data_IF_645596166744
#
_entry.id   IF_645596166744
#
_cell.length_a   1.000
_cell.length_b   1.000
_cell.length_c   1.000
_cell.angle_alpha   90.00
_cell.angle_beta   90.00
_cell.angle_gamma   90.00
#
_symmetry.space_group_name_H-M   'P 1'
#
loop_
_entity.id
_entity.type
_entity.pdbx_description
1 polymer ?
#
# COMPACT_ATOMS: atom_id res chain seq x y z
N UNK A 1 -23.56 6.24 16.10
CA UNK A 1 -22.85 6.12 14.63
C UNK A 1 -21.78 6.94 15.53
N UNK A 2 -22.56 8.45 15.68
CA UNK A 2 -21.24 9.41 16.42
C UNK A 2 -20.02 8.90 17.00
N UNK A 3 -20.36 7.76 17.88
CA UNK A 3 -19.12 8.17 18.65
C UNK A 3 -17.99 6.43 18.15
N UNK A 4 -18.57 6.02 16.69
CA UNK A 4 -17.80 5.43 16.22
C UNK A 4 -16.75 6.21 15.41
N UNK A 5 -17.19 6.97 14.71
CA UNK A 5 -16.38 8.16 13.64
C UNK A 5 -15.27 8.73 15.08
N UNK A 6 -15.73 9.32 16.16
CA UNK A 6 -15.04 9.86 16.88
C UNK A 6 -14.10 9.28 17.68
N UNK A 7 -14.09 7.39 17.75
CA UNK A 7 -12.60 6.49 18.02
C UNK A 7 -12.49 5.89 17.06
N UNK A 8 -12.30 6.28 15.52
CA UNK A 8 -11.50 6.32 14.32
C UNK A 8 -10.84 7.52 13.80
N UNK A 9 -10.73 8.41 14.73
CA UNK A 9 -10.45 10.03 14.48
C UNK A 9 -8.93 9.68 13.86
N UNK A 10 -8.40 8.75 15.19
CA UNK A 10 -6.84 8.85 14.87
C UNK A 10 -5.93 7.78 14.42
N UNK A 11 -7.20 7.12 13.56
CA UNK A 11 -6.61 5.97 12.62
C UNK A 11 -6.73 6.31 11.34
N UNK A 12 -5.45 5.91 10.85
CA UNK A 12 -5.40 6.62 9.11
C UNK A 12 -6.74 6.69 8.27
N UNK A 13 -7.53 6.02 8.58
CA UNK A 13 -9.10 6.45 7.45
C UNK A 13 -9.23 7.50 8.38
N UNK A 14 -9.56 8.01 9.79
CA UNK A 14 -9.84 9.39 9.95
C UNK A 14 -9.23 10.86 10.08
N UNK A 15 -7.76 10.12 9.79
CA UNK A 15 -7.10 10.99 9.67
C UNK A 15 -6.72 11.60 8.21
N UNK A 16 -7.25 10.88 6.80
CA UNK A 16 -7.17 11.27 6.02
C UNK A 16 -8.58 11.25 5.50
N UNK A 17 -9.92 11.18 5.93
CA UNK A 17 -11.48 12.03 5.74
C UNK A 17 -10.99 13.51 6.42
N UNK A 18 -9.93 13.50 7.73
CA UNK A 18 -10.31 15.03 8.32
C UNK A 18 -8.96 16.13 6.71
N UNK A 19 -8.02 15.28 6.51
CA UNK A 19 -7.95 16.01 5.29
C UNK A 19 -8.37 16.71 3.95
N UNK A 20 -9.03 15.54 3.67
CA UNK A 20 -10.55 15.85 2.31
C UNK A 20 -11.08 17.21 3.07
N UNK A 21 -11.82 17.36 4.67
CA UNK A 21 -12.70 17.87 4.97
C UNK A 21 -11.84 19.17 4.97
N UNK A 22 -10.75 19.32 5.13
CA UNK A 22 -9.60 20.53 4.73
C UNK A 22 -9.38 21.06 3.34
N UNK A 23 -9.33 19.98 2.60
CA UNK A 23 -9.19 20.41 0.84
C UNK A 23 -10.59 20.88 0.70
N UNK A 24 -11.77 20.33 0.99
CA UNK A 24 -13.01 20.95 0.17
C UNK A 24 -12.80 22.54 0.92
N UNK A 25 -12.90 23.04 2.44
CA UNK A 25 -12.45 23.95 2.89
C UNK A 25 -11.71 25.24 2.30
N UNK A 26 -10.50 24.61 1.76
CA UNK A 26 -9.41 25.64 1.32
C UNK A 26 -9.20 25.17 -0.59
N UNK A 27 -10.51 24.63 -1.22
CA UNK A 27 -10.62 24.40 -2.55
C UNK A 27 -9.08 23.83 -2.56
N UNK A 28 -8.60 23.04 -2.00
CA UNK A 28 -7.23 22.72 -2.59
C UNK A 28 -7.45 21.49 -3.65
N UNK A 29 -6.62 21.35 -4.60
CA UNK A 29 -6.84 20.46 -6.10
C UNK A 29 -6.63 18.79 -5.12
N UNK A 30 -7.63 18.07 -6.23
CA UNK A 30 -7.55 16.60 -6.31
C UNK A 30 -6.36 15.94 -6.03
N UNK A 31 -6.20 14.97 -4.91
CA UNK A 31 -5.73 14.06 -4.16
C UNK A 31 -5.82 12.55 -4.82
N UNK A 32 -4.93 11.91 -5.70
CA UNK A 32 -4.63 10.72 -5.89
C UNK A 32 -4.38 9.75 -4.56
N UNK A 33 -5.22 8.37 -3.86
CA UNK A 33 -4.80 7.94 -2.91
C UNK A 33 -4.34 6.20 -3.28
N UNK A 34 -2.85 6.15 -3.68
CA UNK A 34 -2.26 5.08 -3.95
C UNK A 34 -1.87 4.09 -2.63
N UNK A 35 -2.59 3.26 -2.48
CA UNK A 35 -2.49 1.83 -1.50
C UNK A 35 -1.28 0.88 -2.28
N UNK A 36 -0.41 0.82 -1.40
CA UNK A 36 0.39 -0.55 -1.71
C UNK A 36 0.61 -1.44 -0.43
N UNK A 37 -0.52 -2.66 -0.45
CA UNK A 37 -0.54 -3.76 0.32
C UNK A 37 -0.89 -5.03 -0.50
N UNK A 38 -0.55 -5.77 0.05
CA UNK A 38 -0.95 -7.06 -0.71
C UNK A 38 -2.64 -7.71 -0.30
N UNK A 39 -3.11 -7.55 -1.15
CA UNK A 39 -4.79 -7.74 -1.24
C UNK A 39 -5.20 -7.65 -3.26
N UNK A 40 -6.16 -8.58 -3.32
CA UNK A 40 -6.83 -8.07 -4.81
C UNK A 40 -7.57 -7.06 -4.70
N UNK A 41 -7.67 -6.15 -6.00
CA UNK A 41 -8.15 -4.60 -6.03
C UNK A 41 -7.69 -3.71 -4.50
N UNK A 42 -6.12 -3.60 -4.57
CA UNK A 42 -6.07 -3.00 -3.86
C UNK A 42 -6.50 -1.36 -3.54
N UNK A 43 -7.13 -1.01 -4.31
CA UNK A 43 -8.17 0.37 -4.50
C UNK A 43 -9.16 0.41 -3.94
N UNK A 44 -9.55 -0.84 -3.86
CA UNK A 44 -11.24 -1.12 -3.73
C UNK A 44 -11.36 -0.75 -2.11
N UNK A 45 -10.65 -1.55 -1.41
CA UNK A 45 -10.97 -1.57 -0.07
C UNK A 45 -10.64 0.05 0.51
N UNK A 46 -9.53 0.72 0.37
CA UNK A 46 -9.40 2.24 0.77
C UNK A 46 -10.80 3.17 0.28
N UNK A 47 -10.73 2.90 -0.66
CA UNK A 47 -12.39 3.65 -1.44
C UNK A 47 -13.23 3.55 -0.82
N UNK A 48 -13.61 1.98 -0.27
CA UNK A 48 -14.68 1.81 0.32
C UNK A 48 -15.03 2.51 1.96
N UNK A 49 -13.64 2.17 2.38
CA UNK A 49 -13.40 2.49 3.73
C UNK A 49 -13.48 3.95 4.16
N UNK A 50 -13.14 4.56 2.97
CA UNK A 50 -13.21 6.42 3.25
C UNK A 50 -14.41 6.78 2.53
N UNK A 51 -15.27 6.44 1.74
CA UNK A 51 -16.44 6.74 0.78
C UNK A 51 -17.52 6.10 1.89
N UNK A 52 -17.17 5.19 2.95
CA UNK A 52 -18.13 4.81 3.63
C UNK A 52 -18.10 5.63 4.95
N UNK A 53 -17.16 5.93 5.33
CA UNK A 53 -17.02 6.82 6.52
C UNK A 53 -17.24 8.41 6.40
N UNK A 54 -17.01 8.72 4.83
CA UNK A 54 -17.09 9.84 4.39
C UNK A 54 -19.20 10.17 4.69
N UNK A 55 -19.72 8.99 3.67
CA UNK A 55 -21.59 8.83 4.30
C UNK A 55 -21.76 8.82 5.31
N UNK A 56 -20.92 8.50 6.50
CA UNK A 56 -21.26 8.93 7.61
C UNK A 56 -21.39 10.02 8.56
N UNK A 57 -20.55 10.42 7.85
CA UNK A 57 -19.66 12.06 8.26
C UNK A 57 -20.71 12.89 7.71
N UNK A 58 -21.27 12.86 6.64
CA UNK A 58 -21.34 14.21 5.27
C UNK A 58 -21.78 13.24 4.10
N UNK A 59 -22.86 13.34 3.89
CA UNK A 59 -23.20 13.18 2.60
C UNK A 59 -22.54 13.84 1.04
N UNK A 60 -22.33 15.21 1.29
CA UNK A 60 -21.84 16.27 0.68
C UNK A 60 -19.99 15.79 0.38
N UNK A 61 -19.57 15.56 1.31
CA UNK A 61 -17.98 15.41 1.14
C UNK A 61 -18.09 13.74 0.21
N UNK A 62 -18.95 12.80 0.57
CA UNK A 62 -18.63 11.55 0.37
C UNK A 62 -18.57 12.20 -1.04
N UNK A 63 -19.94 12.56 -1.66
CA UNK A 63 -19.78 13.24 -3.17
C UNK A 63 -18.69 13.87 -4.09
N UNK A 64 -18.03 14.64 -3.29
CA UNK A 64 -16.73 15.49 -3.44
C UNK A 64 -15.71 14.64 -3.76
N UNK A 65 -16.05 13.69 -2.53
CA UNK A 65 -14.22 12.47 -2.41
C UNK A 65 -14.79 11.57 -4.01
N UNK A 66 -16.09 11.46 -4.38
CA UNK A 66 -16.17 10.69 -5.52
C UNK A 66 -15.70 11.14 -6.58
N UNK A 67 -16.46 12.64 -6.67
CA UNK A 67 -15.72 13.21 -7.58
C UNK A 67 -14.22 14.02 -8.07
N UNK A 68 -13.47 14.30 -6.69
CA UNK A 68 -12.15 14.37 -6.79
C UNK A 68 -11.01 13.82 -6.51
N UNK A 69 -10.83 12.84 -6.10
CA UNK A 69 -10.23 11.81 -5.72
C UNK A 69 -10.26 9.84 -6.46
N UNK A 70 -8.92 10.16 -6.82
CA UNK A 70 -8.80 8.64 -7.31
C UNK A 70 -8.20 7.67 -6.53
N UNK A 71 -8.37 6.53 -6.30
CA UNK A 71 -7.78 5.54 -5.62
C UNK A 71 -7.46 4.26 -6.73
N UNK A 72 -6.03 4.48 -7.64
CA UNK A 72 -5.23 3.76 -8.66
C UNK A 72 -4.66 1.87 -7.81
N UNK A 73 -5.13 1.30 -8.16
CA UNK A 73 -4.74 -0.06 -7.27
C UNK A 73 -3.29 -0.08 -7.98
N UNK A 74 -2.30 -0.86 -7.00
CA UNK A 74 -1.06 -1.29 -7.62
C UNK A 74 -0.60 -2.98 -7.55
N UNK A 75 0.11 -3.16 -7.71
CA UNK A 75 0.55 -4.73 -7.03
C UNK A 75 2.21 -4.59 -6.97
N UNK A 76 2.67 -4.79 -5.54
CA UNK A 76 4.29 -4.84 -5.49
C UNK A 76 4.71 -5.98 -4.82
N UNK A 77 5.81 -6.02 -5.21
CA UNK A 77 6.35 -7.17 -5.26
C UNK A 77 8.04 -7.14 -5.03
N UNK A 78 8.39 -7.23 -3.86
CA UNK A 78 9.66 -7.38 -3.40
C UNK A 78 10.42 -7.92 -1.81
N UNK A 79 10.59 -9.22 -1.80
CA UNK A 79 10.97 -9.60 -0.61
C UNK A 79 11.67 -8.91 0.22
N UNK A 80 11.30 -8.07 1.77
CA UNK A 80 11.95 -7.73 2.39
C UNK A 80 11.90 -8.53 3.80
N UNK A 81 13.11 -9.10 4.33
CA UNK A 81 12.85 -9.57 5.43
C UNK A 81 12.65 -8.99 6.99
N UNK A 82 12.35 -9.22 7.70
CA UNK A 82 12.65 -8.28 8.99
C UNK A 82 13.84 -7.90 9.38
N UNK A 83 14.26 -6.54 9.65
CA UNK A 83 16.02 -5.97 10.13
C UNK A 83 15.89 -7.28 11.34
N UNK A 84 17.01 -7.73 11.61
CA UNK A 84 17.78 -7.93 12.63
C UNK A 84 19.34 -7.76 12.66
N UNK A 85 19.87 -7.56 14.37
CA UNK A 85 21.06 -7.10 14.67
C UNK A 85 21.78 -7.62 13.25
N UNK A 86 21.68 -9.09 12.55
CA UNK A 86 22.73 -9.53 11.72
C UNK A 86 22.62 -8.48 10.42
N UNK A 87 21.15 -8.19 10.42
CA UNK A 87 20.81 -7.11 8.64
C UNK A 87 21.97 -6.33 8.68
N UNK A 88 21.60 -5.31 10.57
CA UNK A 88 22.08 -4.57 10.38
C UNK A 88 23.91 -4.69 10.73
N UNK A 89 24.76 -5.68 10.86
CA UNK A 89 25.56 -5.84 10.84
C UNK A 89 26.11 -6.23 9.45
N UNK A 90 25.62 -6.19 8.25
CA UNK A 90 25.65 -6.86 7.28
C UNK A 90 25.66 -5.27 6.12
N UNK A 91 24.83 -4.60 6.60
CA UNK A 91 24.27 -3.17 6.05
C UNK A 91 25.52 -2.25 6.50
N UNK A 92 25.98 -2.35 7.69
CA UNK A 92 26.95 -1.67 8.26
C UNK A 92 28.29 -1.56 7.27
N UNK A 93 28.83 -3.34 7.41
CA UNK A 93 29.72 -3.65 6.76
C UNK A 93 30.09 -3.56 5.13
N UNK A 94 28.76 -3.49 4.61
CA UNK A 94 28.52 -3.33 3.17
C UNK A 94 28.94 -1.60 2.66
N UNK A 95 28.06 -0.71 3.78
CA UNK A 95 28.44 0.79 3.79
C UNK A 95 29.95 1.36 4.32
N UNK A 96 30.84 0.26 4.59
CA UNK A 96 32.33 0.73 4.76
C UNK A 96 32.81 1.17 6.48
N UNK A 97 31.19 0.59 7.63
CA UNK A 97 31.61 0.89 8.61
C UNK A 97 30.75 1.79 9.16
N UNK A 98 30.16 2.65 8.04
CA UNK A 98 29.09 3.52 8.78
C UNK A 98 27.50 2.66 9.48
N UNK A 99 27.51 2.93 10.62
CA UNK A 99 25.94 2.59 11.49
C UNK A 99 25.03 3.11 10.30
N UNK A 100 23.79 2.38 10.32
CA UNK A 100 22.58 2.54 9.63
C UNK A 100 21.63 2.78 10.18
N UNK A 101 20.94 3.14 11.15
CA UNK A 101 19.72 2.20 12.39
C UNK A 101 18.35 2.33 11.46
N UNK A 102 17.89 3.11 10.40
CA UNK A 102 17.20 2.60 9.82
C UNK A 102 17.24 1.79 8.04
N UNK A 103 18.63 1.20 8.31
CA UNK A 103 19.15 0.10 6.95
C UNK A 103 18.15 -0.86 7.11
N UNK A 104 18.20 -1.97 5.44
CA UNK A 104 17.05 -2.72 4.94
C UNK A 104 17.95 -3.62 4.35
N UNK A 105 18.05 -4.76 4.59
CA UNK A 105 18.19 -5.84 3.49
C UNK A 105 17.25 -6.38 2.80
N UNK A 106 17.00 -6.80 1.17
CA UNK A 106 16.04 -6.85 0.93
C UNK A 106 16.71 -7.57 -1.11
N UNK A 107 16.13 -8.74 -1.85
CA UNK A 107 16.12 -8.85 -2.57
C UNK A 107 16.81 -7.92 -3.76
N UNK A 108 17.02 -8.55 -4.86
CA UNK A 108 17.53 -7.58 -6.20
C UNK A 108 16.21 -7.13 -6.85
N UNK A 109 15.60 -8.32 -7.03
CA UNK A 109 13.85 -8.33 -7.50
C UNK A 109 13.41 -7.39 -7.21
N UNK A 110 12.49 -6.38 -8.17
CA UNK A 110 11.50 -5.54 -7.37
C UNK A 110 10.74 -5.49 -8.75
N UNK A 111 9.51 -5.27 -8.49
CA UNK A 111 8.37 -5.59 -9.64
C UNK A 111 7.40 -4.22 -8.57
N UNK A 112 6.21 -3.10 -9.63
CA UNK A 112 5.47 -2.56 -8.62
C UNK A 112 4.84 -2.40 -10.50
N UNK A 113 3.63 -2.60 -10.48
CA UNK A 113 2.68 -2.54 -11.94
C UNK A 113 1.77 -1.52 -10.68
N UNK A 114 1.23 -0.46 -11.43
CA UNK A 114 0.40 0.99 -11.02
C UNK A 114 -0.62 0.93 -12.02
N UNK A 115 -2.09 0.85 -11.63
CA UNK A 115 -3.50 1.46 -12.37
C UNK A 115 -2.46 3.18 -12.39
N UNK A 116 -2.41 3.38 -13.75
CA UNK A 116 -2.55 5.24 -13.97
C UNK A 116 -3.63 5.53 -14.33
N UNK A 117 -4.33 6.02 -13.12
CA UNK A 117 -5.41 7.00 -12.02
C UNK A 117 -5.36 7.66 -11.44
N UNK A 118 -4.71 8.79 -11.77
CA UNK A 118 -4.21 9.99 -10.76
C UNK A 118 -4.81 11.26 -11.60
N UNK A 119 -5.47 11.81 -10.35
CA UNK A 119 -6.27 13.13 -10.71
C UNK A 119 -5.39 14.17 -11.01
N UNK A 120 -4.20 14.27 -10.07
CA UNK A 120 -2.92 15.31 -9.90
C UNK A 120 -1.72 15.36 -10.54
N UNK A 121 -1.53 14.28 -11.21
CA UNK A 121 -0.16 13.90 -11.89
C UNK A 121 0.25 13.05 -11.02
N UNK A 122 2.09 12.46 -11.70
CA UNK A 122 2.46 11.44 -10.60
C UNK A 122 3.73 11.44 -11.18
N UNK A 123 4.69 11.01 -10.11
CA UNK A 123 5.75 10.99 -10.66
C UNK A 123 6.40 9.87 -12.16
N UNK A 124 7.21 10.48 -12.58
CA UNK A 124 7.32 9.27 -14.45
C UNK A 124 7.92 8.24 -13.46
N UNK A 125 7.49 7.62 -12.91
CA UNK A 125 8.13 5.88 -12.36
C UNK A 125 8.09 4.70 -13.01
N UNK A 126 7.66 5.15 -14.59
CA UNK A 126 8.09 4.10 -15.60
C UNK A 126 9.34 4.21 -16.35
N UNK A 127 10.15 5.62 -15.48
CA UNK A 127 11.75 5.60 -15.97
C UNK A 127 12.61 4.95 -15.24
N UNK A 128 12.05 4.37 -14.19
CA UNK A 128 12.88 3.64 -13.03
C UNK A 128 12.39 2.01 -13.19
N UNK A 129 11.46 1.59 -13.85
CA UNK A 129 11.03 0.20 -13.63
C UNK A 129 9.41 -0.13 -13.48
N UNK A 130 8.95 0.83 -13.14
CA UNK A 130 7.62 0.78 -12.73
C UNK A 130 6.36 0.93 -13.85
N UNK A 131 4.96 -0.31 -13.86
CA UNK A 131 4.75 -0.56 -14.95
C UNK A 131 3.56 0.07 -14.89
N UNK A 132 2.90 0.94 -15.24
CA UNK A 132 1.87 1.70 -15.81
C UNK A 132 0.68 0.77 -16.81
N UNK A 133 -0.58 0.50 -16.07
CA UNK A 133 -1.52 -0.12 -16.77
C UNK A 133 -2.91 0.48 -16.81
N UNK A 134 -3.78 -0.06 -17.13
CA UNK A 134 -5.18 0.12 -17.25
C UNK A 134 -6.03 -0.69 -16.16
N UNK A 135 -5.91 -1.81 -16.13
CA UNK A 135 -5.89 -2.77 -15.08
C UNK A 135 -4.62 -3.92 -14.67
N UNK A 136 -4.48 -3.42 -13.46
CA UNK A 136 -3.75 -3.98 -12.51
C UNK A 136 -3.60 -5.69 -11.77
N UNK A 137 -5.31 -6.02 -12.22
CA UNK A 137 -6.20 -7.38 -11.78
C UNK A 137 -5.31 -8.64 -11.92
N UNK A 138 -4.97 -8.70 -13.51
CA UNK A 138 -3.95 -9.65 -13.86
C UNK A 138 -2.78 -10.05 -13.22
N UNK A 139 -2.26 -9.34 -12.76
CA UNK A 139 -0.92 -9.18 -12.28
C UNK A 139 -0.62 -9.01 -10.17
N UNK A 140 -2.16 -8.50 -9.73
CA UNK A 140 -2.68 -9.41 -8.50
C UNK A 140 -3.05 -10.64 -8.08
N UNK A 141 -3.71 -11.34 -9.30
CA UNK A 141 -3.89 -12.43 -9.52
C UNK A 141 -2.80 -13.43 -9.35
N UNK A 142 -1.70 -13.00 -10.40
CA UNK A 142 -0.63 -13.87 -10.88
C UNK A 142 0.18 -14.18 -8.95
N UNK A 143 0.61 -12.51 -8.28
CA UNK A 143 1.22 -12.56 -7.78
C UNK A 143 0.79 -13.37 -6.51
N UNK A 144 -0.49 -12.89 -6.13
CA UNK A 144 -1.26 -13.70 -5.09
C UNK A 144 -1.47 -15.17 -5.05
N UNK A 145 -1.73 -15.31 -5.98
CA UNK A 145 -1.86 -16.95 -6.72
C UNK A 145 -0.32 -17.97 -6.21
N UNK A 146 0.52 -17.30 -7.02
CA UNK A 146 1.86 -18.01 -7.38
C UNK A 146 3.35 -17.70 -6.36
N UNK A 147 2.74 -16.49 -6.19
CA UNK A 147 4.12 -16.26 -5.15
C UNK A 147 3.75 -16.63 -3.18
N UNK A 148 2.47 -15.38 -3.31
CA UNK A 148 2.14 -15.15 -1.55
C UNK A 148 1.63 -16.56 -1.04
N UNK A 149 0.64 -17.06 -2.04
CA UNK A 149 -0.04 -18.48 -1.91
C UNK A 149 1.51 -19.82 -1.59
N UNK A 150 1.89 -19.60 -2.58
CA UNK A 150 3.34 -20.76 -2.61
C UNK A 150 3.95 -20.21 -1.02
N UNK A 151 4.21 -19.25 -0.27
CA UNK A 151 4.77 -18.66 0.55
C UNK A 151 4.14 -19.04 1.62
N UNK A 152 2.44 -18.81 1.42
CA UNK A 152 1.78 -19.04 2.79
C UNK A 152 1.94 -20.69 2.96
N UNK A 153 1.63 -21.61 1.80
CA UNK A 153 1.43 -23.10 1.75
C UNK A 153 2.74 -23.57 2.58
N UNK A 154 4.30 -23.01 1.92
CA UNK A 154 5.52 -23.32 2.51
C UNK A 154 5.63 -22.99 4.17
N UNK A 155 5.18 -21.79 4.55
CA UNK A 155 5.37 -21.50 6.05
C UNK A 155 4.81 -22.66 6.67
N UNK A 156 3.00 -22.18 5.95
CA UNK A 156 2.55 -23.51 6.93
C UNK A 156 2.85 -25.01 6.64
N UNK A 157 3.59 -25.33 5.69
CA UNK A 157 4.02 -27.09 5.82
C UNK A 157 5.33 -27.13 6.33
N UNK A 158 5.81 -26.12 6.59
CA UNK A 158 7.30 -25.78 7.75
C UNK A 158 6.54 -26.12 9.16
N UNK A 159 5.96 -25.19 9.67
CA UNK A 159 5.78 -24.89 10.75
C UNK A 159 4.60 -26.62 11.21
N UNK A 160 4.19 -27.21 10.34
CA UNK A 160 3.69 -28.14 10.59
C UNK A 160 4.42 -29.53 10.84
N UNK A 161 5.55 -29.38 10.74
CA UNK A 161 7.11 -30.04 10.33
C UNK A 161 7.00 -31.14 9.36
N UNK A 162 6.27 -30.64 8.22
CA UNK A 162 5.72 -31.58 7.04
C UNK A 162 6.84 -31.52 5.86
N UNK A 163 7.86 -29.94 6.73
CA UNK A 163 8.80 -29.91 5.49
C UNK A 163 9.83 -29.62 6.57
N UNK A 164 10.91 -30.08 6.08
CA UNK A 164 12.68 -29.97 6.95
C UNK A 164 12.31 -28.44 6.84
N UNK A 165 12.58 -27.65 8.01
CA UNK A 165 13.73 -26.61 8.28
C UNK A 165 15.06 -26.48 8.23
N UNK A 166 15.26 -25.62 6.67
CA UNK A 166 16.46 -25.89 6.43
C UNK A 166 17.48 -24.79 7.27
#
# INVERSE_FOLDING_TARGET
>A
MILLIRRRRNQRPGLLLRHFVYDVSVSYPHLALCHATICRKTATLPANVILGLAKLQDADLAKWIEDHVSFPSTMVDRIVPAVTAETLAKVTQQLGGIEDPAGVACEPFRQWVIEDNFVNGRPEWEKVGAELVQDVLPFEEMKLRMLNGSHSFLALSGLSGRLPAY
#
